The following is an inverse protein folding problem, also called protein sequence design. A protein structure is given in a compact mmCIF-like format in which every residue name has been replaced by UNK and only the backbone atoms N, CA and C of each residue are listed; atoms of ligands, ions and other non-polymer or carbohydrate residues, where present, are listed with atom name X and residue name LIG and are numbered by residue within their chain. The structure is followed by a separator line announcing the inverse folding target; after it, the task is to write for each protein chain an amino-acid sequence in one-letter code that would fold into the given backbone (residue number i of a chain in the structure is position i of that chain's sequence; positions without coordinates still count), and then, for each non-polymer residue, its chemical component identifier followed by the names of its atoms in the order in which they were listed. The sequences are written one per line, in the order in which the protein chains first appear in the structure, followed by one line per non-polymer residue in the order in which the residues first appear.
data_IF_148486756269
#
_entry.id   IF_148486756269
#
_cell.length_a   1.000
_cell.length_b   1.000
_cell.length_c   1.000
_cell.angle_alpha   90.00
_cell.angle_beta   90.00
_cell.angle_gamma   90.00
#
_symmetry.space_group_name_H-M   'P 1'
#
loop_
_entity.id
_entity.type
_entity.pdbx_description
1 polymer ?
#
# COMPACT_ATOMS: atom_id res chain seq x y z
N UNK A 1 27.00 -57.87 62.95
CA UNK A 1 27.03 -57.25 61.48
C UNK A 1 25.49 -56.21 61.18
N UNK A 2 26.38 -54.93 60.97
CA UNK A 2 25.82 -53.96 60.75
C UNK A 2 25.25 -53.67 59.58
N UNK A 3 23.82 -53.69 59.07
CA UNK A 3 23.57 -53.82 57.34
C UNK A 3 23.21 -52.82 57.25
N UNK A 4 24.38 -51.79 56.95
CA UNK A 4 23.73 -50.07 56.36
C UNK A 4 23.11 -50.48 54.80
N UNK A 5 21.94 -49.94 54.67
CA UNK A 5 21.65 -49.83 53.16
C UNK A 5 21.76 -48.44 52.85
N UNK A 6 21.99 -48.50 51.66
CA UNK A 6 22.11 -47.06 50.75
C UNK A 6 21.01 -45.93 50.50
N UNK A 7 21.06 -44.69 51.36
CA UNK A 7 19.98 -43.69 50.64
C UNK A 7 19.97 -43.53 49.51
N UNK A 8 19.38 -43.76 48.29
CA UNK A 8 19.54 -43.00 47.17
C UNK A 8 18.63 -41.52 47.19
N UNK A 9 19.52 -40.54 47.34
CA UNK A 9 18.71 -39.34 47.21
C UNK A 9 18.54 -38.97 45.56
N UNK A 10 17.00 -38.98 45.39
CA UNK A 10 17.04 -38.10 44.36
C UNK A 10 17.34 -36.97 43.89
N UNK A 11 18.57 -36.60 42.49
CA UNK A 11 18.54 -35.76 42.09
C UNK A 11 18.05 -34.95 41.20
N UNK A 12 17.53 -33.59 41.20
CA UNK A 12 15.72 -33.28 41.20
C UNK A 12 17.16 -32.23 40.15
N UNK A 13 17.01 -32.47 38.87
CA UNK A 13 17.50 -31.41 37.89
C UNK A 13 16.55 -30.68 37.40
N UNK A 14 16.00 -29.46 37.74
CA UNK A 14 15.63 -28.41 37.61
C UNK A 14 16.12 -27.56 35.96
N UNK A 15 15.42 -28.15 34.93
CA UNK A 15 15.16 -27.42 33.77
C UNK A 15 15.05 -25.87 34.46
N UNK A 16 15.75 -24.91 34.14
CA UNK A 16 15.50 -23.41 33.80
C UNK A 16 14.90 -23.26 32.47
N UNK A 17 13.67 -23.12 31.79
CA UNK A 17 13.48 -23.12 30.65
C UNK A 17 13.25 -21.49 30.57
N UNK A 18 14.81 -20.90 29.98
CA UNK A 18 14.52 -19.45 29.86
C UNK A 18 14.05 -19.27 28.82
N UNK A 19 12.63 -18.65 28.92
CA UNK A 19 12.54 -17.99 27.60
C UNK A 19 12.78 -16.89 27.21
N UNK A 20 13.21 -16.88 26.10
CA UNK A 20 14.00 -15.89 25.42
C UNK A 20 12.70 -15.38 24.52
N UNK A 21 12.38 -14.06 25.48
CA UNK A 21 11.00 -13.27 24.90
C UNK A 21 12.10 -12.86 23.13
N UNK A 22 11.06 -13.26 22.06
CA UNK A 22 11.35 -12.35 20.85
C UNK A 22 10.90 -11.12 20.98
N UNK A 23 12.14 -10.13 20.99
CA UNK A 23 11.34 -8.77 20.52
C UNK A 23 10.87 -8.77 19.61
N UNK A 24 9.55 -8.40 20.02
CA UNK A 24 8.75 -8.08 18.68
C UNK A 24 8.91 -6.23 18.05
N UNK A 25 10.11 -6.45 16.82
CA UNK A 25 10.36 -4.85 16.35
C UNK A 25 8.89 -4.01 16.38
N UNK A 26 8.83 -3.31 17.52
CA UNK A 26 7.68 -2.10 17.05
C UNK A 26 7.99 -1.42 16.28
N UNK A 27 7.48 -1.15 15.26
CA UNK A 27 7.32 -0.46 13.93
C UNK A 27 6.59 0.64 14.51
N UNK A 28 7.51 1.51 14.24
CA UNK A 28 6.71 3.35 14.51
C UNK A 28 6.64 3.98 13.00
N UNK A 29 5.97 4.16 12.92
CA UNK A 29 5.97 5.33 11.65
C UNK A 29 5.70 7.03 11.41
N UNK A 30 6.56 7.59 11.07
CA UNK A 30 6.38 8.87 11.21
C UNK A 30 6.10 10.00 9.68
N UNK A 31 4.77 10.53 10.00
CA UNK A 31 4.65 10.93 9.06
C UNK A 31 5.15 12.43 9.05
N UNK A 32 5.55 12.59 7.86
CA UNK A 32 6.38 14.50 8.04
C UNK A 32 6.29 15.34 6.76
N UNK A 33 6.19 16.54 6.83
CA UNK A 33 5.74 17.08 5.68
C UNK A 33 7.35 18.17 4.91
N UNK A 34 8.13 18.20 3.99
CA UNK A 34 9.26 18.52 4.19
C UNK A 34 9.02 19.54 3.09
N UNK A 35 9.64 21.01 3.71
CA UNK A 35 9.36 22.05 2.80
C UNK A 35 10.69 22.28 1.86
N UNK A 36 10.55 21.85 0.58
CA UNK A 36 11.63 21.74 -0.45
C UNK A 36 12.42 22.96 -0.80
N UNK A 37 11.58 24.44 0.02
CA UNK A 37 12.00 25.39 -0.28
C UNK A 37 13.36 25.73 0.32
N UNK A 38 13.09 25.06 1.81
CA UNK A 38 14.14 25.36 3.02
C UNK A 38 14.71 24.34 3.70
N UNK A 39 13.97 23.04 3.04
CA UNK A 39 14.83 22.03 3.61
C UNK A 39 14.33 21.50 5.41
N UNK A 40 12.78 22.90 5.23
CA UNK A 40 12.60 22.19 7.17
C UNK A 40 10.95 21.21 6.79
N UNK A 41 11.70 20.39 7.74
CA UNK A 41 10.84 18.84 8.05
C UNK A 41 9.74 19.48 9.54
N UNK A 42 8.33 18.92 9.14
CA UNK A 42 7.54 19.39 10.31
C UNK A 42 7.23 17.99 10.40
N UNK A 43 6.81 17.46 11.58
CA UNK A 43 6.63 15.93 12.03
C UNK A 43 4.73 16.20 12.03
N UNK A 44 3.69 15.83 11.37
CA UNK A 44 2.96 15.94 11.64
C UNK A 44 2.37 14.72 12.60
N UNK A 45 2.20 13.68 12.41
CA UNK A 45 2.10 12.59 13.21
C UNK A 45 2.73 10.90 13.56
N UNK A 46 3.00 11.14 14.52
CA UNK A 46 3.72 9.79 15.10
C UNK A 46 2.81 8.58 14.92
N UNK A 47 2.88 7.34 14.57
CA UNK A 47 2.22 5.98 14.28
C UNK A 47 2.76 4.67 15.24
N UNK A 48 2.07 4.37 16.17
CA UNK A 48 2.75 3.26 16.65
C UNK A 48 2.89 1.79 15.73
N UNK A 49 2.61 1.66 14.31
CA UNK A 49 2.42 0.94 13.97
C UNK A 49 2.73 1.20 12.05
N UNK A 50 2.78 0.52 10.82
CA UNK A 50 3.23 0.80 9.88
C UNK A 50 2.08 1.70 9.04
N UNK A 51 2.64 2.46 8.09
CA UNK A 51 1.29 3.26 7.13
C UNK A 51 2.63 3.47 6.00
N UNK A 52 1.93 3.58 5.13
CA UNK A 52 2.59 3.35 3.41
C UNK A 52 1.87 4.27 2.55
N UNK A 53 2.73 5.41 1.62
CA UNK A 53 2.26 5.83 0.46
C UNK A 53 1.32 7.13 0.71
N UNK A 54 1.80 8.18 1.59
CA UNK A 54 1.13 9.35 1.97
C UNK A 54 0.86 10.22 0.50
N UNK A 55 -0.31 10.65 0.20
CA UNK A 55 -0.59 11.47 -0.79
C UNK A 55 -1.51 12.57 -0.19
N UNK A 56 -1.21 13.56 -0.93
CA UNK A 56 -2.16 15.25 -0.70
C UNK A 56 -3.26 15.01 -1.46
N UNK A 57 -4.22 15.75 -0.97
CA UNK A 57 -5.36 15.82 -1.53
C UNK A 57 -4.86 17.04 -2.59
N UNK A 58 -5.52 17.40 -3.70
CA UNK A 58 -5.56 18.47 -4.85
C UNK A 58 -5.40 20.05 -3.98
N UNK A 59 -6.26 19.71 -2.80
CA UNK A 59 -6.55 21.27 -1.87
C UNK A 59 -6.28 21.42 -0.84
N UNK A 60 -4.95 20.52 -0.73
CA UNK A 60 -3.76 20.54 0.52
C UNK A 60 -4.52 20.08 1.85
N UNK A 61 -6.17 19.77 2.35
CA UNK A 61 -6.85 20.00 3.21
C UNK A 61 -6.25 18.20 3.59
N UNK A 62 -5.84 17.21 3.19
CA UNK A 62 -5.87 16.19 3.54
C UNK A 62 -4.67 15.32 2.67
N UNK A 63 -3.85 14.59 4.09
CA UNK A 63 -3.16 13.45 3.49
C UNK A 63 -3.97 12.23 3.97
N UNK A 64 -3.64 11.50 2.51
CA UNK A 64 -4.29 10.33 2.81
C UNK A 64 -3.07 8.72 2.88
N UNK A 65 -2.86 8.29 3.58
CA UNK A 65 -2.15 6.95 3.68
C UNK A 65 -3.07 5.67 3.55
N UNK A 66 -2.51 4.40 3.53
CA UNK A 66 -2.66 3.15 4.01
C UNK A 66 -1.69 2.60 5.05
N UNK A 67 -2.66 1.91 5.59
CA UNK A 67 -1.97 0.47 6.62
C UNK A 67 -3.15 -0.78 6.56
N UNK A 68 -2.17 -2.03 6.53
CA UNK A 68 -2.98 -2.69 7.14
C UNK A 68 -4.63 -3.01 5.90
N UNK A 69 -3.74 -3.02 4.68
CA UNK A 69 -4.57 -2.91 3.84
C UNK A 69 -6.23 -1.96 3.58
N UNK A 70 -5.97 -0.96 4.49
CA UNK A 70 -7.05 -0.20 5.10
C UNK A 70 -6.70 1.16 4.15
N UNK A 71 -7.48 2.26 3.89
CA UNK A 71 -7.33 3.84 3.22
C UNK A 71 -7.99 4.73 4.95
N UNK A 72 -6.85 5.60 5.28
CA UNK A 72 -6.96 6.47 6.65
C UNK A 72 -6.86 7.80 5.46
N UNK A 73 -7.41 8.85 6.28
CA UNK A 73 -6.49 10.64 6.11
C UNK A 73 -6.63 11.13 6.98
N UNK A 74 -6.39 12.05 7.03
CA UNK A 74 -5.69 12.95 7.94
C UNK A 74 -5.95 14.66 7.91
N UNK A 75 -5.93 15.56 8.56
CA UNK A 75 -5.77 16.64 8.20
C UNK A 75 -4.15 16.98 8.84
N UNK A 76 -3.28 17.38 7.80
CA UNK A 76 -1.54 18.36 7.87
C UNK A 76 -1.91 19.49 9.10
N UNK A 77 -2.64 19.96 9.31
CA UNK A 77 -2.86 21.14 9.87
C UNK A 77 -3.13 20.90 11.80
N UNK A 78 -4.31 20.09 11.63
CA UNK A 78 -4.91 19.79 12.44
C UNK A 78 -4.81 18.12 12.47
N UNK A 79 -3.92 17.69 13.33
CA UNK A 79 -3.84 15.88 13.08
C UNK A 79 -4.34 15.57 14.67
N UNK A 80 -5.57 15.07 13.68
CA UNK A 80 -6.61 14.67 14.98
C UNK A 80 -6.33 13.44 14.67
N UNK A 81 -7.13 12.13 15.64
CA UNK A 81 -7.16 10.71 15.14
C UNK A 81 -7.63 10.67 13.54
N UNK A 82 -6.91 9.88 12.78
CA UNK A 82 -7.14 9.57 11.11
C UNK A 82 -8.24 9.10 11.10
N UNK A 83 -9.18 9.54 9.84
CA UNK A 83 -10.39 9.12 9.52
C UNK A 83 -10.23 7.53 9.00
N UNK A 84 -10.94 6.88 8.67
CA UNK A 84 -11.10 5.36 7.78
C UNK A 84 -12.14 6.42 6.82
N UNK A 85 -10.85 6.03 5.29
CA UNK A 85 -11.97 5.89 4.18
C UNK A 85 -13.13 4.27 4.19
N UNK A 86 -14.25 4.80 3.84
CA UNK A 86 -14.60 3.72 3.54
C UNK A 86 -14.50 3.15 2.13
N UNK A 87 -13.90 2.00 1.64
CA UNK A 87 -13.33 1.36 0.68
C UNK A 87 -14.86 -0.08 0.39
N UNK A 88 -15.44 0.10 0.92
CA UNK A 88 -16.53 -0.81 1.04
C UNK A 88 -15.82 -2.55 0.90
N UNK A 89 -15.71 -3.76 0.43
CA UNK A 89 -15.50 -4.95 0.33
C UNK A 89 -13.84 -4.81 0.31
N UNK A 90 -13.33 -3.56 -0.44
CA UNK A 90 -11.13 -3.68 -0.82
C UNK A 90 -10.82 -3.32 0.62
N UNK A 91 -10.84 -4.38 1.23
CA UNK A 91 -10.46 -3.95 3.01
C UNK A 91 -8.83 -5.03 2.84
N UNK A 92 -8.04 -4.85 1.58
CA UNK A 92 -6.75 -5.85 1.11
C UNK A 92 -6.25 -4.80 0.17
N UNK A 93 -6.16 -3.46 0.38
CA UNK A 93 -5.26 -2.57 -1.00
C UNK A 93 -3.81 -2.47 -0.33
N UNK A 94 -3.38 -2.36 -1.32
CA UNK A 94 -1.11 -2.11 -1.29
C UNK A 94 -1.82 -0.75 -1.18
N UNK A 95 0.03 -0.19 -0.85
CA UNK A 95 0.50 0.95 -1.37
C UNK A 95 0.19 1.83 -2.44
N UNK A 96 -0.40 0.87 -3.81
CA UNK A 96 -0.66 1.77 -4.98
C UNK A 96 -2.41 2.35 -4.53
N UNK A 97 -2.07 3.76 -3.83
CA UNK A 97 -3.47 4.53 -4.25
C UNK A 97 -3.28 6.14 -4.64
N UNK A 98 -3.51 6.02 -5.48
CA UNK A 98 -3.81 7.62 -5.97
C UNK A 98 -5.07 8.31 -6.38
N UNK A 99 -5.18 9.62 -6.29
CA UNK A 99 -6.07 10.64 -6.33
C UNK A 99 -5.64 11.00 -7.84
N UNK A 100 -7.10 11.01 -8.18
CA UNK A 100 -7.31 11.45 -10.11
C UNK A 100 -7.28 13.13 -9.59
N UNK A 101 -6.55 13.78 -10.98
CA UNK A 101 -6.23 14.88 -10.88
C UNK A 101 -7.13 16.18 -10.40
N UNK A 102 -8.37 16.10 -10.45
CA UNK A 102 -9.61 16.51 -9.90
C UNK A 102 -9.74 16.50 -8.72
N UNK A 103 -9.08 15.49 -7.88
CA UNK A 103 -9.85 15.13 -6.52
C UNK A 103 -10.55 14.83 -6.07
N UNK A 104 -11.75 14.17 -7.41
CA UNK A 104 -12.81 13.66 -6.84
C UNK A 104 -12.64 12.11 -6.55
N UNK A 105 -11.83 11.35 -7.07
CA UNK A 105 -11.67 10.13 -6.96
C UNK A 105 -10.27 9.49 -6.77
N UNK A 106 -10.76 8.09 -5.91
CA UNK A 106 -8.96 7.41 -5.39
C UNK A 106 -9.34 6.49 -6.37
N UNK A 107 -7.78 5.87 -7.18
CA UNK A 107 -7.96 4.71 -7.58
C UNK A 107 -6.87 4.21 -6.57
N UNK A 108 -7.20 2.53 -6.78
CA UNK A 108 -6.62 1.87 -5.67
C UNK A 108 -6.83 0.23 -6.15
N UNK A 109 -5.12 -0.21 -5.58
CA UNK A 109 -5.10 -1.76 -5.99
C UNK A 109 -5.61 -2.31 -4.67
N UNK A 110 -6.12 -3.33 -5.03
CA UNK A 110 -6.47 -4.78 -3.79
C UNK A 110 -6.84 -5.83 -4.61
N UNK A 111 -6.19 -6.62 -3.71
CA UNK A 111 -6.21 -8.24 -4.08
C UNK A 111 -7.34 -8.61 -3.29
N UNK A 112 -8.03 -9.07 -3.94
CA UNK A 112 -9.32 -10.25 -4.03
C UNK A 112 -9.37 -11.49 -3.07
N UNK A 113 -9.87 -11.97 -2.50
CA UNK A 113 -10.18 -13.31 -1.59
C UNK A 113 -10.50 -14.30 -2.15
N UNK A 114 -10.56 -14.26 -4.04
CA UNK A 114 -10.93 -15.31 -4.22
C UNK A 114 -9.45 -16.16 -5.13
N UNK A 115 -8.78 -14.81 -5.49
CA UNK A 115 -7.16 -15.64 -6.16
C UNK A 115 -6.50 -14.49 -5.66
N UNK A 116 -6.47 -14.06 -4.60
CA UNK A 116 -5.17 -13.07 -4.07
C UNK A 116 -4.59 -12.06 -4.58
N UNK A 117 -4.84 -12.08 -6.02
CA UNK A 117 -4.26 -11.11 -6.83
C UNK A 117 -4.94 -10.04 -7.14
N UNK A 118 -4.20 -9.02 -7.39
CA UNK A 118 -4.17 -7.23 -7.46
C UNK A 118 -4.98 -6.84 -8.76
N UNK A 119 -6.44 -6.75 -8.39
CA UNK A 119 -6.68 -5.76 -9.18
C UNK A 119 -6.96 -4.22 -9.17
N UNK A 120 -7.37 -3.32 -10.05
CA UNK A 120 -7.60 -1.91 -9.58
C UNK A 120 -8.95 -1.78 -9.63
N UNK A 121 -9.30 -0.52 -8.44
CA UNK A 121 -10.40 -0.52 -8.50
C UNK A 121 -10.90 1.27 -8.34
N UNK A 122 -11.78 2.31 -8.69
CA UNK A 122 -12.25 3.57 -8.59
C UNK A 122 -13.03 3.65 -7.77
N UNK A 123 -13.37 4.78 -6.24
CA UNK A 123 -14.30 5.37 -5.86
C UNK A 123 -14.34 6.54 -5.42
N UNK A 124 -15.30 7.23 -5.14
CA UNK A 124 -14.94 8.64 -4.84
C UNK A 124 -14.36 8.75 -4.12
N UNK A 125 -13.56 9.95 -3.44
CA UNK A 125 -12.36 10.01 -2.31
C UNK A 125 -13.18 10.01 -0.89
N UNK A 126 -14.64 10.17 -1.18
CA UNK A 126 -15.38 10.13 0.01
C UNK A 126 -15.67 9.10 0.68
N UNK A 127 -15.23 7.76 -0.31
CA UNK A 127 -15.53 6.16 0.49
C UNK A 127 -16.80 5.61 -0.79
N UNK A 128 -16.99 4.89 -0.59
CA UNK A 128 -18.23 4.42 -1.30
C UNK A 128 -18.05 2.55 -1.71
N UNK A 129 -18.88 2.30 -2.96
CA UNK A 129 -18.21 1.06 -3.44
C UNK A 129 -17.79 1.16 -4.34
N UNK A 130 -16.23 0.56 -4.04
CA UNK A 130 -15.07 0.19 -5.14
C UNK A 130 -15.75 -0.11 -6.54
N UNK A 131 -15.48 0.62 -7.74
CA UNK A 131 -15.71 0.13 -9.50
C UNK A 131 -14.71 -0.98 -9.50
N UNK A 132 -14.90 -1.72 -9.97
CA UNK A 132 -13.93 -2.62 -10.91
C UNK A 132 -13.44 -1.92 -12.30
N UNK A 133 -11.90 -2.08 -12.55
CA UNK A 133 -11.40 -1.09 -13.82
C UNK A 133 -10.85 -2.11 -14.45
N UNK A 134 -9.64 -2.91 -13.72
CA UNK A 134 -8.98 -3.89 -14.65
C UNK A 134 -9.52 -5.08 -14.33
N UNK A 135 -10.72 -6.40 -14.98
CA UNK A 135 -10.61 -7.50 -14.37
C UNK A 135 -9.81 -8.79 -14.73
N UNK A 136 -9.06 -8.49 -15.70
CA UNK A 136 -7.75 -9.32 -15.41
C UNK A 136 -6.61 -8.77 -14.22
N UNK A 137 -5.99 -9.63 -14.15
CA UNK A 137 -5.16 -9.82 -12.84
C UNK A 137 -3.81 -10.51 -12.65
N UNK A 138 -2.65 -10.49 -12.35
CA UNK A 138 -2.97 -8.89 -11.50
C UNK A 138 -2.21 -7.78 -12.15
N UNK A 139 -3.14 -6.39 -11.97
CA UNK A 139 -2.81 -4.87 -12.06
C UNK A 139 -2.34 -4.56 -10.36
N UNK A 140 -1.60 -3.82 -10.95
CA UNK A 140 -1.07 -3.05 -9.91
C UNK A 140 -0.83 -1.43 -10.46
N UNK A 141 -2.00 -0.53 -9.54
CA UNK A 141 -1.66 0.71 -10.19
C UNK A 141 -1.00 2.11 -9.83
N UNK A 142 -0.24 2.65 -10.43
CA UNK A 142 0.68 4.35 -10.67
C UNK A 142 0.29 5.02 -10.63
N UNK A 143 -0.78 5.39 -12.16
CA UNK A 143 -0.89 6.58 -11.81
C UNK A 143 -2.85 7.35 -12.68
N UNK A 144 -2.79 8.20 -12.84
CA UNK A 144 -3.77 8.82 -13.79
C UNK A 144 -3.20 9.28 -14.66
N UNK A 145 -3.74 10.04 -15.58
CA UNK A 145 -3.26 10.60 -17.09
C UNK A 145 -3.67 12.38 -16.34
N UNK A 146 -2.78 13.20 -16.86
CA UNK A 146 -3.46 14.74 -16.56
C UNK A 146 -4.12 15.11 -16.74
N UNK A 147 -5.17 14.38 -17.89
CA UNK A 147 -6.94 14.80 -18.26
C UNK A 147 -7.70 14.01 -17.32
N UNK A 148 -7.25 12.73 -16.39
CA UNK A 148 -8.51 12.04 -15.69
C UNK A 148 -8.93 10.85 -16.45
N UNK A 149 -8.24 10.57 -17.66
CA UNK A 149 -9.55 9.42 -18.94
C UNK A 149 -8.63 8.37 -18.80
N UNK A 150 -7.45 8.06 -18.35
CA UNK A 150 -6.66 6.82 -18.23
C UNK A 150 -6.12 6.60 -16.82
N UNK A 151 -5.78 5.44 -16.80
CA UNK A 151 -4.86 4.59 -15.63
C UNK A 151 -4.09 4.16 -16.31
N UNK A 152 -2.74 4.40 -15.72
CA UNK A 152 -1.48 3.96 -16.12
C UNK A 152 -1.38 2.63 -14.66
N UNK A 153 -0.11 1.62 -15.32
CA UNK A 153 -0.33 0.38 -14.41
C UNK A 153 0.60 -0.50 -14.97
N UNK A 154 1.41 -1.33 -13.44
CA UNK A 154 2.12 -2.49 -14.15
C UNK A 154 1.07 -3.55 -13.70
N UNK A 155 1.47 -4.91 -14.96
CA UNK A 155 0.46 -5.91 -14.98
C UNK A 155 0.98 -7.60 -15.75
N UNK A 156 0.92 -8.64 -14.92
CA UNK A 156 1.62 -9.84 -15.90
C UNK A 156 0.39 -10.00 -16.37
N UNK A 157 0.73 -10.13 -17.69
CA UNK A 157 0.10 -10.94 -18.88
C UNK A 157 0.80 -11.68 -19.83
N UNK A 158 0.42 -13.14 -20.22
CA UNK A 158 1.31 -14.22 -20.90
C UNK A 158 3.12 -14.54 -19.89
N UNK A 159 2.92 -14.09 -18.54
CA UNK A 159 4.12 -14.65 -17.93
C UNK A 159 4.83 -13.10 -17.82
N UNK A 160 4.85 -12.27 -18.33
CA UNK A 160 5.40 -10.84 -18.15
C UNK A 160 4.95 -9.88 -17.51
N UNK A 161 5.38 -8.97 -17.14
CA UNK A 161 5.02 -8.07 -15.81
C UNK A 161 5.58 -6.66 -17.25
N UNK A 162 4.79 -6.16 -17.64
CA UNK A 162 4.60 -4.87 -18.74
C UNK A 162 4.09 -3.92 -17.87
N UNK A 163 3.65 -2.46 -18.59
CA UNK A 163 3.40 -1.30 -18.53
C UNK A 163 2.06 -1.16 -19.64
N UNK A 164 0.94 -0.76 -19.04
CA UNK A 164 -0.37 -0.94 -19.46
C UNK A 164 -1.05 0.49 -18.95
N UNK A 165 -2.03 1.03 -20.45
CA UNK A 165 -3.03 1.86 -19.60
C UNK A 165 -4.11 1.32 -19.45
N UNK A 166 -5.82 1.54 -19.11
CA UNK A 166 -6.70 1.27 -19.81
C UNK A 166 -8.18 3.05 -19.29
N UNK A 167 -9.01 2.72 -20.34
CA UNK A 167 -9.94 3.91 -19.50
C UNK A 167 -10.18 3.84 -17.91
N UNK A 168 -10.46 5.27 -17.68
CA UNK A 168 -10.32 5.10 -15.88
C UNK A 168 -11.68 5.25 -15.62
N UNK A 169 -12.59 4.68 -16.75
CA UNK A 169 -14.06 3.97 -16.90
C UNK A 169 -14.46 2.34 -16.70
N UNK A 170 -12.86 2.19 -17.52
CA UNK A 170 -12.94 0.38 -18.09
C UNK A 170 -12.80 0.47 -19.10
N UNK A 171 -12.98 -0.98 -19.68
CA UNK A 171 -12.85 -0.68 -20.98
C UNK A 171 -11.56 -1.89 -21.42
N UNK A 172 -11.53 -1.89 -22.84
CA UNK A 172 -10.12 -2.35 -23.46
C UNK A 172 -8.48 -1.52 -22.83
N UNK A 173 -7.90 -2.70 -21.94
CA UNK A 173 -6.55 -2.49 -21.82
C UNK A 173 -5.37 -2.03 -23.16
N UNK A 174 -4.19 -1.81 -23.16
CA UNK A 174 -3.39 -0.76 -23.99
C UNK A 174 -2.22 -1.43 -23.64
N UNK A 175 -1.43 -2.53 -23.70
CA UNK A 175 -0.16 -2.94 -23.74
C UNK A 175 0.67 -1.64 -24.13
N UNK A 176 1.95 -1.72 -23.35
CA UNK A 176 2.54 -0.49 -23.99
C UNK A 176 4.17 -0.75 -24.13
N UNK A 177 4.60 -2.10 -22.95
CA UNK A 177 5.92 -2.41 -23.66
C UNK A 177 5.83 -3.91 -23.77
N UNK A 178 6.77 -4.45 -23.92
CA UNK A 178 6.57 -5.77 -24.79
C UNK A 178 8.58 -6.28 -24.51
N UNK A 179 9.25 -5.60 -23.79
CA UNK A 179 10.68 -6.58 -23.49
C UNK A 179 10.55 -7.42 -22.61
N UNK A 180 11.44 -8.80 -22.42
CA UNK A 180 11.54 -9.81 -21.24
C UNK A 180 12.00 -8.83 -20.03
N UNK A 181 11.41 -9.54 -19.05
CA UNK A 181 11.59 -8.65 -18.28
C UNK A 181 10.42 -7.91 -17.33
N UNK A 182 10.88 -7.78 -16.42
CA UNK A 182 9.73 -6.70 -15.42
C UNK A 182 9.69 -5.14 -15.82
N UNK A 183 8.98 -4.57 -16.12
CA UNK A 183 7.98 -2.84 -16.79
C UNK A 183 7.45 -2.64 -15.48
N UNK A 184 8.12 -1.56 -14.62
CA UNK A 184 7.20 -0.90 -13.32
C UNK A 184 6.93 0.15 -13.13
N UNK A 185 6.58 0.18 -12.36
CA UNK A 185 6.29 2.46 -12.20
C UNK A 185 5.74 3.01 -13.31
N UNK A 186 5.00 2.81 -13.67
CA UNK A 186 4.61 3.70 -14.92
C UNK A 186 3.91 4.86 -14.49
N UNK A 187 4.70 6.05 -14.76
CA UNK A 187 3.98 7.34 -14.36
C UNK A 187 3.66 8.97 -15.76
N UNK A 188 2.72 9.13 -16.07
CA UNK A 188 2.68 9.93 -16.53
C UNK A 188 3.28 11.05 -16.71
N UNK A 189 3.74 11.65 -17.68
CA UNK A 189 4.31 12.94 -17.61
C UNK A 189 3.21 14.23 -17.78
N UNK A 190 3.18 15.46 -17.41
CA UNK A 190 2.77 16.42 -16.70
C UNK A 190 2.04 16.72 -18.29
N UNK A 191 2.34 16.87 -18.63
CA UNK A 191 1.56 16.98 -20.65
C UNK A 191 1.09 15.96 -21.18
N UNK A 192 1.05 15.05 -20.35
CA UNK A 192 0.44 13.50 -20.88
C UNK A 192 1.04 13.27 -22.39
N UNK A 193 1.98 13.00 -22.45
CA UNK A 193 2.54 12.79 -24.21
C UNK A 193 3.60 11.66 -23.76
N UNK A 194 4.02 11.65 -22.29
CA UNK A 194 5.09 10.45 -21.84
C UNK A 194 4.73 9.55 -20.81
N UNK A 195 4.90 8.41 -20.48
CA UNK A 195 5.13 7.47 -19.53
C UNK A 195 6.91 7.16 -19.39
N UNK A 196 7.11 7.52 -17.68
CA UNK A 196 8.50 6.53 -17.30
C UNK A 196 8.44 5.74 -16.76
N UNK A 197 8.56 4.90 -16.70
CA UNK A 197 8.91 3.80 -16.17
C UNK A 197 10.13 3.15 -15.23
N UNK A 198 10.52 2.04 -14.78
CA UNK A 198 11.45 1.25 -14.63
C UNK A 198 11.95 -0.13 -15.44
N UNK A 199 12.67 -0.49 -15.89
CA UNK A 199 13.22 -1.62 -17.02
C UNK A 199 13.96 -2.27 -16.30
N UNK A 200 13.81 -3.45 -16.01
CA UNK A 200 15.35 -4.62 -15.02
C UNK A 200 14.93 -5.99 -16.32
#
# INVERSE_FOLDING_TARGET
DMNMKPYLIPFFATVALTATAQQKNEITSVLEILDVTNGNRTVVKEFPYRIEAPNWTPDGQWLLYNSEGKLYRLSPTSPAEPELINTGFAQNCNNDHVLSTDGQQIAISHGTKEDYKSRIYTLPITGGTPRLITPMAPSYLHGWSPDGKELAYCAERNGNYDVYTIPAEGGEETRLTTAEGLDDGPEYSPCGQYIWFNSV
#
